data_IF_081293362149
#
_entry.id   IF_081293362149
#
_cell.length_a   1.000
_cell.length_b   1.000
_cell.length_c   1.000
_cell.angle_alpha   90.00
_cell.angle_beta   90.00
_cell.angle_gamma   90.00
#
_symmetry.space_group_name_H-M   'P 1'
#
loop_
_entity.id
_entity.type
_entity.pdbx_description
1 polymer ?
#
# COMPACT_ATOMS: atom_id res chain seq x y z
N UNK A 1 22.55 20.11 -13.86
CA UNK A 1 21.67 20.18 -13.07
C UNK A 1 23.20 18.99 -12.30
N UNK A 2 22.80 19.27 -11.07
CA UNK A 2 23.91 18.84 -10.13
C UNK A 2 24.02 16.82 -10.11
N UNK A 3 24.89 16.30 -10.04
CA UNK A 3 24.74 15.15 -9.98
C UNK A 3 24.06 14.39 -8.94
N UNK A 4 23.78 14.75 -7.75
CA UNK A 4 23.32 14.34 -6.48
C UNK A 4 21.72 15.04 -6.78
N UNK A 5 21.54 15.72 -7.38
CA UNK A 5 20.07 15.76 -7.51
C UNK A 5 19.58 15.31 -8.63
N UNK A 6 20.18 15.21 -9.86
CA UNK A 6 19.97 13.72 -10.34
C UNK A 6 19.83 12.66 -10.12
N UNK A 7 20.35 12.33 -9.39
CA UNK A 7 20.47 10.87 -8.50
C UNK A 7 19.33 10.30 -7.52
N UNK A 8 18.53 11.62 -6.54
CA UNK A 8 17.60 11.50 -6.25
C UNK A 8 16.21 11.75 -6.92
N UNK A 9 16.16 12.22 -8.50
CA UNK A 9 15.17 11.96 -9.14
C UNK A 9 15.09 10.85 -9.56
N UNK A 10 15.81 10.16 -9.99
CA UNK A 10 15.95 9.05 -10.58
C UNK A 10 15.57 7.93 -9.47
N UNK A 11 16.22 7.74 -7.83
CA UNK A 11 15.45 7.25 -7.14
C UNK A 11 13.86 7.45 -6.69
N UNK A 12 13.87 8.44 -6.85
CA UNK A 12 12.52 8.46 -6.62
C UNK A 12 11.74 7.67 -7.67
N UNK A 13 12.07 8.37 -9.02
CA UNK A 13 10.93 7.50 -10.24
C UNK A 13 11.37 6.16 -9.82
N UNK A 14 12.24 5.36 -9.54
CA UNK A 14 12.38 4.08 -9.93
C UNK A 14 11.27 3.30 -8.49
N UNK A 15 11.35 3.90 -7.51
CA UNK A 15 10.79 3.38 -6.19
C UNK A 15 9.12 3.96 -6.75
N UNK A 16 8.84 5.20 -6.86
CA UNK A 16 7.21 5.40 -7.44
C UNK A 16 7.05 4.46 -8.54
N UNK A 17 7.66 4.58 -9.30
CA UNK A 17 7.55 3.51 -10.72
C UNK A 17 7.00 2.04 -10.37
N UNK A 18 7.76 1.78 -9.73
CA UNK A 18 8.28 0.06 -9.38
C UNK A 18 6.73 -0.39 -8.67
N UNK A 19 6.59 0.89 -7.24
CA UNK A 19 5.30 0.78 -6.60
C UNK A 19 3.87 0.95 -6.74
N UNK A 20 3.80 1.93 -7.88
CA UNK A 20 2.38 2.57 -8.98
C UNK A 20 2.53 1.45 -9.75
N UNK A 21 3.36 0.79 -10.23
CA UNK A 21 3.46 -0.78 -11.24
C UNK A 21 2.50 -2.02 -10.08
N UNK A 22 3.10 -2.36 -9.14
CA UNK A 22 2.61 -3.38 -8.41
C UNK A 22 1.20 -2.72 -8.19
N UNK A 23 0.83 -1.96 -7.33
CA UNK A 23 -0.43 -1.24 -6.82
C UNK A 23 -1.19 -1.34 -8.08
N UNK A 24 -0.90 -0.67 -9.18
CA UNK A 24 -2.43 -0.35 -10.18
C UNK A 24 -2.08 -1.22 -11.42
N UNK A 25 -1.01 -1.76 -11.88
CA UNK A 25 -0.54 -2.57 -13.20
C UNK A 25 -1.43 -4.23 -12.50
N UNK A 26 -0.52 -4.77 -11.32
CA UNK A 26 -0.82 -5.63 -10.67
C UNK A 26 -1.84 -6.16 -9.80
N UNK A 27 -2.43 -4.83 -9.82
CA UNK A 27 -3.52 -4.79 -8.69
C UNK A 27 -3.43 -5.36 -7.36
N UNK A 28 -2.10 -5.11 -6.82
CA UNK A 28 -1.60 -5.70 -5.58
C UNK A 28 -2.05 -4.46 -4.68
N UNK A 29 -2.32 -5.65 -3.50
CA UNK A 29 -2.63 -4.54 -1.73
C UNK A 29 -1.91 -5.72 -0.45
N UNK A 30 -1.58 -5.38 0.25
CA UNK A 30 -1.04 -6.04 1.21
C UNK A 30 -1.53 -7.15 1.67
N UNK A 31 -3.24 -7.45 1.50
CA UNK A 31 -3.61 -8.45 1.85
C UNK A 31 -3.23 -9.97 1.30
N UNK A 32 -2.97 -9.59 -0.25
CA UNK A 32 -2.48 -10.46 -1.63
C UNK A 32 -3.70 -10.99 -1.71
N UNK A 33 -5.28 -10.33 -1.24
CA UNK A 33 -6.09 -10.83 -1.99
C UNK A 33 -6.66 -10.00 -2.66
N UNK A 34 -7.81 -10.41 -4.15
CA UNK A 34 -8.54 -9.50 -4.77
C UNK A 34 -9.64 -10.34 -5.38
N UNK A 35 -10.76 -9.99 -6.00
CA UNK A 35 -12.32 -10.27 -6.04
C UNK A 35 -12.31 -10.31 -6.96
N UNK A 36 -13.12 -11.23 -8.02
CA UNK A 36 -14.03 -10.83 -8.74
C UNK A 36 -15.47 -11.61 -8.67
N UNK A 37 -16.53 -10.61 -9.59
CA UNK A 37 -18.17 -11.16 -9.13
C UNK A 37 -18.69 -11.85 -10.33
N UNK A 38 -19.01 -12.73 -11.07
CA UNK A 38 -20.06 -13.02 -12.07
C UNK A 38 -21.30 -13.73 -11.53
N UNK A 39 -22.28 -13.07 -11.25
CA UNK A 39 -23.56 -13.80 -10.79
C UNK A 39 -23.69 -13.69 -9.53
N UNK A 40 -24.18 -15.35 -9.43
CA UNK A 40 -23.95 -16.24 -8.04
C UNK A 40 -22.24 -16.51 -7.63
N UNK A 41 -21.48 -16.44 -8.69
CA UNK A 41 -19.98 -17.00 -8.71
C UNK A 41 -19.08 -15.77 -7.89
N UNK A 42 -18.48 -16.09 -7.07
CA UNK A 42 -16.81 -15.67 -6.52
C UNK A 42 -16.68 -16.33 -6.43
N UNK A 43 -15.05 -15.28 -7.74
CA UNK A 43 -14.01 -15.71 -7.47
C UNK A 43 -13.21 -15.07 -6.83
N UNK A 44 -12.28 -15.79 -5.55
CA UNK A 44 -10.98 -15.47 -5.07
C UNK A 44 -9.93 -16.01 -5.92
N UNK A 45 -8.59 -14.60 -5.87
CA UNK A 45 -7.58 -14.35 -6.34
C UNK A 45 -6.91 -14.13 -5.00
N UNK A 46 -5.58 -15.23 -4.91
CA UNK A 46 -4.80 -14.93 -3.82
C UNK A 46 -3.22 -14.98 -4.07
N UNK A 47 -2.27 -14.12 -3.98
CA UNK A 47 -0.81 -13.88 -4.20
C UNK A 47 -0.58 -13.26 -5.59
N UNK A 48 0.46 -12.40 -5.54
CA UNK A 48 0.99 -11.10 -6.03
C UNK A 48 1.85 -11.51 -7.78
N UNK A 49 2.11 -13.10 -8.17
CA UNK A 49 2.87 -13.35 -8.71
C UNK A 49 2.49 -14.57 -9.52
N UNK A 50 1.69 -15.46 -8.90
CA UNK A 50 1.43 -16.57 -9.13
C UNK A 50 -0.01 -16.48 -8.30
N UNK A 51 -1.30 -16.09 -9.37
CA UNK A 51 -2.46 -16.00 -8.82
C UNK A 51 -3.28 -17.09 -8.73
N UNK A 52 -3.56 -17.59 -7.62
CA UNK A 52 -4.35 -18.97 -7.07
C UNK A 52 -5.62 -18.34 -7.20
N UNK A 53 -6.62 -19.05 -7.87
CA UNK A 53 -8.01 -18.67 -8.28
C UNK A 53 -8.85 -19.62 -7.83
N UNK A 54 -9.90 -19.54 -7.08
CA UNK A 54 -10.73 -20.16 -6.27
C UNK A 54 -12.45 -20.05 -7.07
N UNK A 55 -13.20 -20.44 -7.37
CA UNK A 55 -14.47 -20.12 -7.66
C UNK A 55 -15.32 -20.82 -6.93
N UNK A 56 -16.26 -19.95 -6.48
CA UNK A 56 -17.31 -20.30 -5.22
C UNK A 56 -18.74 -20.23 -5.43
N UNK A 57 -19.79 -20.99 -5.40
CA UNK A 57 -20.71 -20.18 -5.35
C UNK A 57 -21.62 -19.96 -4.10
N UNK A 58 -22.07 -18.66 -4.34
CA UNK A 58 -21.85 -17.68 -2.97
C UNK A 58 -23.43 -18.28 -2.73
N UNK A 59 -24.48 -18.55 -3.54
CA UNK A 59 -25.92 -18.27 -3.30
C UNK A 59 -26.85 -18.49 -2.42
N UNK A 60 -25.58 -19.15 -1.20
CA UNK A 60 -26.03 -19.35 0.46
C UNK A 60 -24.88 -18.77 1.46
N UNK A 61 -23.86 -18.06 0.80
CA UNK A 61 -23.31 -17.12 1.76
C UNK A 61 -23.08 -15.76 1.40
N UNK A 62 -24.07 -15.13 0.50
CA UNK A 62 -24.44 -14.06 0.44
C UNK A 62 -23.94 -12.75 1.36
N UNK A 63 -23.71 -12.97 2.32
CA UNK A 63 -23.76 -11.73 3.73
C UNK A 63 -22.34 -12.24 3.46
N UNK A 64 -21.52 -13.21 3.64
CA UNK A 64 -20.03 -13.41 3.64
C UNK A 64 -19.76 -13.25 2.61
N UNK A 65 -19.89 -13.24 1.54
CA UNK A 65 -18.99 -12.63 0.06
C UNK A 65 -19.06 -11.07 0.13
N UNK A 66 -20.36 -10.39 0.22
CA UNK A 66 -20.46 -8.98 0.69
C UNK A 66 -19.60 -8.40 2.02
N UNK A 67 -19.50 -8.91 3.07
CA UNK A 67 -18.12 -8.67 4.14
C UNK A 67 -16.87 -9.33 3.45
N UNK A 68 -16.62 -10.16 2.43
CA UNK A 68 -15.44 -10.15 2.40
C UNK A 68 -14.85 -8.80 1.05
N UNK A 69 -15.63 -8.71 -0.11
CA UNK A 69 -15.41 -7.65 -0.80
C UNK A 69 -15.50 -6.24 0.06
N UNK A 70 -15.80 -6.02 1.12
CA UNK A 70 -16.25 -5.09 1.49
C UNK A 70 -14.45 -4.23 2.23
N UNK A 71 -14.25 -5.79 2.89
CA UNK A 71 -13.00 -5.54 3.65
C UNK A 71 -12.01 -5.71 2.99
N UNK A 72 -11.53 -6.62 1.32
CA UNK A 72 -10.88 -6.04 0.37
C UNK A 72 -10.65 -4.96 -0.08
N UNK A 73 -12.06 -4.32 -0.06
CA UNK A 73 -12.22 -2.96 -0.84
C UNK A 73 -11.76 -1.51 0.64
N UNK A 74 -11.78 -1.75 1.61
CA UNK A 74 -10.87 -1.28 2.73
C UNK A 74 -9.90 -1.26 2.49
N UNK A 75 -9.21 -2.32 2.62
CA UNK A 75 -7.74 -2.48 2.43
C UNK A 75 -7.08 -1.92 0.96
N UNK A 76 -7.61 -2.38 0.46
CA UNK A 76 -7.40 -1.65 -1.36
C UNK A 76 -7.27 0.05 -1.29
N UNK A 77 -8.42 0.65 -0.41
CA UNK A 77 -8.27 2.18 -0.08
C UNK A 77 -7.31 2.24 0.49
N UNK A 78 -7.35 1.97 2.03
CA UNK A 78 -5.83 2.06 3.03
C UNK A 78 -4.68 1.94 1.80
N UNK A 79 -4.50 0.83 1.56
CA UNK A 79 -2.95 1.08 0.90
C UNK A 79 -2.97 1.84 -0.40
N UNK A 80 -4.08 2.27 -0.94
CA UNK A 80 -3.60 3.65 -1.97
C UNK A 80 -3.27 4.65 -1.18
N UNK A 81 -3.82 5.35 0.21
CA UNK A 81 -3.77 6.21 0.64
C UNK A 81 -1.91 5.71 1.16
N UNK A 82 -1.69 4.68 1.38
CA UNK A 82 -0.53 4.43 1.78
C UNK A 82 0.82 4.50 0.67
N UNK A 83 0.24 4.11 -0.38
CA UNK A 83 1.04 4.98 -1.89
C UNK A 83 1.31 6.38 -2.10
N UNK A 84 0.07 7.03 -1.65
CA UNK A 84 0.21 8.21 -1.90
C UNK A 84 0.85 8.92 -0.52
N UNK A 85 0.97 8.29 0.56
CA UNK A 85 1.65 9.23 1.55
C UNK A 85 2.84 8.84 1.36
N UNK A 86 3.28 7.74 0.78
CA UNK A 86 4.95 7.13 0.20
C UNK A 86 5.53 8.21 -0.52
N UNK A 87 4.66 8.80 -1.60
CA UNK A 87 4.86 9.19 -3.14
C UNK A 87 5.27 10.78 -2.45
N UNK A 88 4.38 11.70 -0.97
CA UNK A 88 4.49 12.97 -0.59
C UNK A 88 5.87 12.80 0.22
N UNK A 89 5.91 11.91 1.24
CA UNK A 89 6.84 11.83 2.08
C UNK A 89 8.41 11.49 1.53
N UNK A 90 8.29 10.37 0.51
CA UNK A 90 10.20 9.65 0.19
C UNK A 90 10.96 10.96 -0.62
N UNK A 91 10.16 11.78 -1.40
CA UNK A 91 11.04 13.17 -1.39
C UNK A 91 11.67 13.79 -0.53
N UNK A 92 10.88 14.13 0.89
CA UNK A 92 11.82 14.78 1.69
C UNK A 92 12.85 14.32 2.54
N UNK A 93 12.50 12.88 2.59
CA UNK A 93 13.47 11.54 3.07
C UNK A 93 14.42 11.83 1.93
N UNK A 94 14.48 11.09 0.97
CA UNK A 94 15.60 11.33 -0.28
C UNK A 94 16.24 13.03 0.04
N UNK A 95 15.77 13.93 0.24
CA UNK A 95 16.35 15.17 -0.15
C UNK A 95 17.51 15.73 1.27
N UNK A 96 16.74 14.69 2.60
CA UNK A 96 17.47 14.70 4.11
C UNK A 96 18.93 13.87 3.61
N UNK A 97 19.19 13.11 2.38
CA UNK A 97 20.60 12.98 2.48
C UNK A 97 21.43 14.17 1.52
N UNK A 98 21.21 15.12 1.66
CA UNK A 98 22.32 16.63 0.62
C UNK A 98 21.38 17.54 1.33
N UNK A 99 22.51 17.55 1.75
CA UNK A 99 22.19 19.30 3.17
C UNK A 99 22.32 20.17 2.09
N UNK A 100 22.60 20.36 1.38
CA UNK A 100 22.06 22.02 0.50
C UNK A 100 21.31 22.28 -0.19
N UNK A 101 20.57 21.60 -0.60
CA UNK A 101 19.17 21.21 -1.11
C UNK A 101 17.94 20.29 -0.61
N UNK A 102 18.23 21.07 0.70
CA UNK A 102 16.92 20.29 1.70
C UNK A 102 16.02 21.62 1.59
N UNK A 103 14.84 21.50 1.70
CA UNK A 103 13.35 22.21 1.80
C UNK A 103 13.79 22.86 3.65
N UNK A 104 13.53 24.22 3.67
CA UNK A 104 13.24 24.44 5.05
C UNK A 104 15.07 25.13 5.35
N UNK A 105 15.97 25.04 4.71
CA UNK A 105 17.48 25.28 4.98
C UNK A 105 17.36 26.11 6.10
N UNK A 106 17.22 27.14 5.55
CA UNK A 106 16.96 28.55 6.53
C UNK A 106 16.35 28.52 7.95
N UNK A 107 15.44 27.88 8.01
CA UNK A 107 15.04 28.13 9.59
C UNK A 107 14.69 26.58 10.26
N UNK A 108 15.06 25.36 9.67
CA UNK A 108 15.65 24.04 9.90
C UNK A 108 16.55 23.49 10.21
N UNK A 109 17.55 23.39 10.93
CA UNK A 109 19.01 22.83 11.05
C UNK A 109 18.67 21.28 10.52
N UNK A 110 19.86 20.65 9.66
CA UNK A 110 19.97 19.22 9.57
C UNK A 110 19.45 18.36 10.25
N UNK A 111 19.47 17.98 11.23
CA UNK A 111 19.35 17.08 12.82
C UNK A 111 17.78 17.08 12.81
N UNK A 112 17.18 18.41 12.83
CA UNK A 112 16.14 18.44 13.18
C UNK A 112 15.07 18.23 11.84
N UNK A 113 15.48 18.47 10.59
CA UNK A 113 14.56 18.21 9.71
C UNK A 113 14.40 16.83 9.62
N UNK A 114 15.90 16.32 9.30
CA UNK A 114 15.37 14.44 9.26
C UNK A 114 15.64 13.94 9.93
N UNK A 115 14.77 14.58 11.87
CA UNK A 115 14.39 13.86 13.22
C UNK A 115 12.64 14.36 12.78
N UNK A 116 11.80 15.34 12.39
CA UNK A 116 10.76 15.44 12.11
C UNK A 116 10.62 15.02 10.69
N UNK A 117 10.78 14.97 10.08
CA UNK A 117 10.79 14.00 8.22
C UNK A 117 10.42 12.45 9.22
N UNK A 118 11.59 11.59 9.64
CA UNK A 118 11.59 10.66 9.99
C UNK A 118 10.75 10.04 11.23
N UNK A 119 10.28 11.16 12.09
CA UNK A 119 9.18 11.05 12.67
C UNK A 119 7.69 11.03 12.38
N UNK A 120 7.47 11.75 11.16
CA UNK A 120 6.59 11.29 10.45
C UNK A 120 5.69 10.34 9.87
N UNK A 121 7.25 9.76 9.55
CA UNK A 121 7.23 8.67 8.78
C UNK A 121 6.85 7.09 9.51
N UNK A 122 7.73 7.61 10.26
CA UNK A 122 7.67 6.42 11.05
C UNK A 122 6.21 6.30 12.40
N UNK A 123 5.74 7.50 12.51
CA UNK A 123 4.06 7.76 13.44
C UNK A 123 3.11 7.42 12.34
N UNK A 124 3.22 7.31 11.10
CA UNK A 124 2.50 6.99 9.67
C UNK A 124 2.53 5.66 9.57
N UNK A 125 3.65 4.77 9.68
CA UNK A 125 3.99 3.94 9.64
C UNK A 125 3.06 3.09 10.56
N UNK A 126 3.29 3.57 11.82
CA UNK A 126 2.54 2.63 12.84
C UNK A 126 1.33 2.37 12.68
N UNK A 127 0.46 3.60 12.55
CA UNK A 127 -1.14 3.72 12.08
C UNK A 127 -1.58 3.06 10.95
N UNK A 128 -0.32 2.99 9.80
CA UNK A 128 -1.14 2.53 8.82
C UNK A 128 -1.09 0.98 9.12
N UNK A 129 0.31 -0.01 9.43
CA UNK A 129 0.33 -1.58 9.95
C UNK A 129 -0.54 -1.80 10.87
N UNK A 130 -1.06 -0.78 11.43
CA UNK A 130 -2.06 -1.81 12.83
C UNK A 130 -3.35 -1.86 11.86
N UNK A 131 -3.70 -0.89 10.75
CA UNK A 131 -5.11 -0.70 9.85
C UNK A 131 -4.78 -2.13 9.13
N UNK A 132 -3.56 -2.47 8.36
CA UNK A 132 -3.64 -3.52 7.42
C UNK A 132 -3.64 -4.38 8.53
N UNK A 133 -3.28 -4.54 9.41
CA UNK A 133 -3.10 -6.22 10.24
C UNK A 133 -4.44 -6.22 10.47
N UNK A 134 -5.28 -5.51 10.87
CA UNK A 134 -6.66 -5.79 11.16
C UNK A 134 -7.94 -6.43 9.58
N UNK A 135 -7.63 -5.27 8.88
CA UNK A 135 -8.11 -5.83 7.59
C UNK A 135 -7.45 -7.20 7.03
N UNK A 136 -6.46 -7.67 7.24
CA UNK A 136 -5.78 -8.95 6.32
C UNK A 136 -6.22 -9.71 7.49
N UNK A 137 -6.22 -9.59 8.77
CA UNK A 137 -7.03 -11.27 9.62
C UNK A 137 -8.39 -11.40 9.11
N UNK A 138 -9.12 -10.07 9.16
CA UNK A 138 -10.80 -10.32 8.93
C UNK A 138 -11.02 -11.19 7.40
N UNK A 139 -10.24 -10.31 5.86
CA UNK A 139 -10.44 -10.88 5.08
C UNK A 139 -9.85 -12.69 5.10
N UNK A 140 -8.90 -12.88 5.47
CA UNK A 140 -8.52 -14.04 5.94
C UNK A 140 -9.16 -15.01 6.36
N UNK A 141 -9.90 -14.86 7.20
CA UNK A 141 -11.00 -15.92 8.06
C UNK A 141 -11.91 -15.44 7.22
N UNK A 142 -12.81 -14.63 6.68
CA UNK A 142 -14.05 -15.03 5.64
C UNK A 142 -13.71 -15.63 4.39
N UNK A 143 -12.31 -15.34 3.49
CA UNK A 143 -11.77 -15.93 2.50
C UNK A 143 -11.75 -17.92 2.79
N UNK A 144 -11.22 -18.34 3.60
CA UNK A 144 -11.32 -19.33 4.53
C UNK A 144 -12.91 -20.18 4.61
N UNK A 145 -13.54 -19.21 5.12
CA UNK A 145 -14.85 -19.58 5.46
C UNK A 145 -16.00 -19.67 4.03
N UNK A 146 -15.36 -18.86 3.01
CA UNK A 146 -16.28 -19.10 1.42
C UNK A 146 -15.60 -20.24 0.88
N UNK A 147 -14.29 -20.68 1.37
CA UNK A 147 -13.69 -21.75 0.96
C UNK A 147 -13.80 -23.61 1.13
N UNK A 148 -14.47 -23.15 2.51
CA UNK A 148 -14.93 -24.62 3.58
C UNK A 148 -16.15 -24.74 2.77
#
# INVERSE_FOLDING_TARGET
MDKKVIGIIVAYTLIMASLLAVTFVANWNPSGYDYSIDGQTLTIERGLFSKQKESVDVTDQQMEAVLFYLEVSKERSLWNMDVTVIGLILPFLLLGLIPDRRPFQKFIPKQWYIIIVVAIAALYTAYSVSGHLEHVNEIQKLAEQLLE
#
